data_IF_730474289328
#
_entry.id   IF_730474289328
#
_cell.length_a   1.000
_cell.length_b   1.000
_cell.length_c   1.000
_cell.angle_alpha   90.00
_cell.angle_beta   90.00
_cell.angle_gamma   90.00
#
_symmetry.space_group_name_H-M   'P 1'
#
loop_
_entity.id
_entity.type
_entity.pdbx_description
1 polymer ?
#
# COMPACT_ATOMS: atom_id res chain seq x y z
N UNK A 1 -107.18 -30.80 -1.65
CA UNK A 1 -107.84 -32.32 -2.75
C UNK A 1 -106.66 -32.19 -3.03
N UNK A 2 -106.17 -33.76 -2.84
CA UNK A 2 -105.60 -34.60 -4.00
C UNK A 2 -105.05 -33.61 -5.15
N UNK A 3 -103.57 -34.38 -5.97
CA UNK A 3 -102.99 -35.77 -5.66
C UNK A 3 -101.85 -35.81 -6.28
N UNK A 4 -100.48 -35.78 -5.83
CA UNK A 4 -99.21 -36.74 -6.15
C UNK A 4 -99.05 -37.05 -7.73
N UNK A 5 -97.52 -37.34 -7.67
CA UNK A 5 -96.67 -37.89 -8.90
C UNK A 5 -96.14 -36.86 -9.63
N UNK A 6 -94.73 -36.95 -9.49
CA UNK A 6 -93.45 -38.64 -9.15
C UNK A 6 -92.35 -37.96 -8.67
N UNK A 7 -91.18 -38.73 -8.83
CA UNK A 7 -89.93 -39.19 -8.74
C UNK A 7 -88.42 -37.99 -9.68
N UNK A 8 -87.76 -38.05 -8.81
CA UNK A 8 -86.34 -38.16 -9.18
C UNK A 8 -85.52 -38.52 -8.42
N UNK A 9 -84.75 -39.47 -8.41
CA UNK A 9 -83.53 -40.18 -7.56
C UNK A 9 -82.46 -39.64 -7.63
N UNK A 10 -81.64 -38.80 -6.84
CA UNK A 10 -80.28 -39.55 -6.66
C UNK A 10 -80.05 -39.76 -5.14
N UNK A 11 -78.68 -40.74 -5.18
CA UNK A 11 -78.30 -41.73 -3.86
C UNK A 11 -77.65 -40.78 -2.98
N UNK A 12 -77.13 -41.27 -1.66
CA UNK A 12 -76.53 -41.05 -0.56
C UNK A 12 -75.06 -40.97 -0.75
N UNK A 13 -74.03 -39.99 -0.32
CA UNK A 13 -73.07 -40.54 0.00
C UNK A 13 -72.49 -39.41 1.10
N UNK A 14 -71.93 -40.20 2.48
CA UNK A 14 -71.59 -39.86 3.87
C UNK A 14 -70.41 -40.58 3.29
N UNK A 15 -68.99 -39.91 3.56
CA UNK A 15 -67.61 -40.28 4.05
C UNK A 15 -67.03 -39.75 4.93
N UNK A 16 -66.10 -40.47 5.85
CA UNK A 16 -65.78 -39.68 7.07
C UNK A 16 -64.41 -39.18 6.63
N UNK A 17 -63.71 -37.96 7.35
CA UNK A 17 -62.89 -37.27 7.03
C UNK A 17 -61.38 -37.83 7.38
N UNK A 18 -60.34 -36.95 6.14
CA UNK A 18 -58.97 -36.86 7.01
C UNK A 18 -58.66 -35.65 7.04
N UNK A 19 -58.27 -35.77 8.33
CA UNK A 19 -57.20 -34.71 8.85
C UNK A 19 -56.02 -34.73 7.90
N UNK A 20 -55.99 -33.92 6.79
CA UNK A 20 -54.77 -33.53 6.16
C UNK A 20 -53.79 -32.54 6.90
N UNK A 21 -52.04 -33.23 7.49
CA UNK A 21 -51.47 -32.67 8.44
C UNK A 21 -51.00 -31.12 8.09
N UNK A 22 -51.16 -30.28 8.98
CA UNK A 22 -51.06 -28.84 8.34
C UNK A 22 -49.11 -29.30 8.12
N UNK A 23 -48.82 -29.14 6.84
CA UNK A 23 -47.28 -28.89 6.54
C UNK A 23 -46.51 -27.52 6.60
N UNK A 24 -46.94 -27.40 7.95
CA UNK A 24 -45.59 -26.15 8.07
C UNK A 24 -44.50 -26.34 7.06
N UNK A 25 -44.46 -25.31 6.08
CA UNK A 25 -43.12 -25.11 5.16
C UNK A 25 -42.24 -24.00 6.27
N UNK A 26 -41.52 -24.57 7.05
CA UNK A 26 -40.43 -23.94 8.09
C UNK A 26 -39.57 -23.35 7.12
N UNK A 27 -39.55 -22.14 6.96
CA UNK A 27 -38.69 -21.12 5.92
C UNK A 27 -37.75 -20.47 6.55
N UNK A 28 -36.47 -20.62 6.67
CA UNK A 28 -35.78 -19.65 7.23
C UNK A 28 -34.89 -18.89 5.95
N UNK A 29 -34.26 -17.98 6.56
CA UNK A 29 -33.49 -16.67 5.72
C UNK A 29 -32.56 -17.38 6.14
N UNK A 30 -31.51 -16.80 4.58
CA UNK A 30 -30.14 -17.68 5.35
C UNK A 30 -29.16 -16.14 4.79
N UNK A 31 -28.70 -15.26 6.00
CA UNK A 31 -27.71 -14.33 5.31
C UNK A 31 -26.08 -14.08 5.39
N UNK A 32 -25.88 -14.40 3.96
CA UNK A 32 -24.58 -14.22 3.65
C UNK A 32 -23.73 -13.07 3.91
N UNK A 33 -22.93 -12.96 4.97
CA UNK A 33 -22.46 -11.45 5.41
C UNK A 33 -20.91 -11.69 4.97
N UNK A 34 -20.33 -10.97 3.87
CA UNK A 34 -18.83 -11.05 3.25
C UNK A 34 -18.35 -9.69 3.32
N UNK A 35 -17.21 -9.20 4.02
CA UNK A 35 -16.34 -7.74 3.61
C UNK A 35 -15.12 -8.08 2.74
N UNK A 36 -15.23 -7.33 1.95
CA UNK A 36 -14.02 -7.50 0.66
C UNK A 36 -13.22 -6.53 1.43
N UNK A 37 -12.11 -6.60 1.79
CA UNK A 37 -10.67 -5.59 1.59
C UNK A 37 -10.56 -4.91 0.19
N UNK A 38 -10.08 -3.82 0.49
CA UNK A 38 -9.29 -3.00 -0.51
C UNK A 38 -7.77 -3.38 -1.19
N UNK A 39 -7.95 -3.82 -2.60
CA UNK A 39 -6.72 -4.13 -2.89
C UNK A 39 -5.44 -3.30 -3.14
N UNK A 40 -4.33 -3.80 -2.45
CA UNK A 40 -2.93 -2.79 -2.57
C UNK A 40 -2.62 -2.51 -3.71
N UNK A 41 -2.51 -1.20 -3.67
CA UNK A 41 -1.86 -0.45 -5.56
C UNK A 41 -1.05 -1.42 -5.74
N UNK A 42 -0.73 -1.92 -7.15
CA UNK A 42 0.81 -2.37 -7.45
C UNK A 42 1.66 -1.25 -7.02
N UNK A 43 3.33 -1.53 -7.35
CA UNK A 43 4.29 -0.42 -6.77
C UNK A 43 5.35 -1.20 -7.86
N UNK A 44 5.37 0.37 -8.49
CA UNK A 44 6.75 -0.24 -9.67
C UNK A 44 8.14 1.72 -8.43
N UNK A 45 9.56 0.43 -8.88
CA UNK A 45 10.47 1.29 -8.24
C UNK A 45 11.29 1.59 -10.25
N UNK A 46 11.30 3.05 -10.33
CA UNK A 46 12.50 2.97 -11.48
C UNK A 46 11.77 2.18 -12.52
N UNK A 47 10.66 2.02 -13.07
CA UNK A 47 10.46 0.74 -13.92
C UNK A 47 10.80 -1.12 -13.60
N UNK A 48 10.76 -1.00 -12.49
CA UNK A 48 10.48 -2.29 -11.83
C UNK A 48 9.86 -2.49 -10.48
N UNK A 49 9.19 -3.80 -10.66
CA UNK A 49 7.83 -3.91 -9.47
C UNK A 49 8.52 -4.41 -8.17
N UNK A 50 8.20 -3.99 -7.23
CA UNK A 50 8.16 -4.10 -6.16
C UNK A 50 9.62 -3.81 -5.46
N UNK A 51 10.70 -3.82 -6.20
CA UNK A 51 11.47 -3.68 -6.14
C UNK A 51 12.65 -2.86 -6.79
N UNK A 52 13.31 -1.57 -6.61
CA UNK A 52 14.14 -0.54 -7.78
C UNK A 52 15.60 -0.73 -7.06
N UNK A 53 16.34 -0.45 -8.00
CA UNK A 53 17.74 0.28 -7.54
C UNK A 53 17.73 1.70 -7.94
N UNK A 54 18.60 2.82 -7.04
CA UNK A 54 19.43 3.56 -7.69
C UNK A 54 20.53 3.65 -7.49
N UNK A 55 21.22 3.79 -8.74
CA UNK A 55 22.59 3.60 -9.05
C UNK A 55 23.48 4.86 -9.52
N UNK A 56 24.60 5.21 -8.51
CA UNK A 56 25.12 6.32 -8.29
C UNK A 56 25.88 6.49 -9.19
N UNK A 57 26.68 7.38 -9.78
CA UNK A 57 27.88 7.51 -10.95
C UNK A 57 29.43 7.05 -10.16
N UNK A 58 29.83 6.53 -10.70
CA UNK A 58 31.79 6.73 -9.95
C UNK A 58 31.78 7.68 -9.64
N UNK A 59 32.20 8.08 -8.71
CA UNK A 59 33.17 9.13 -7.73
C UNK A 59 34.32 9.29 -7.49
N UNK A 60 34.94 10.41 -7.06
CA UNK A 60 36.03 10.18 -7.04
C UNK A 60 36.50 11.04 -5.52
N UNK A 61 36.99 10.85 -5.16
CA UNK A 61 37.05 11.53 -3.11
C UNK A 61 37.21 12.78 -3.37
N UNK A 62 37.86 13.75 -4.72
CA UNK A 62 37.56 15.24 -4.63
C UNK A 62 36.30 15.66 -4.77
N UNK A 63 34.87 14.85 -4.62
CA UNK A 63 33.48 15.36 -5.14
C UNK A 63 33.50 15.50 -3.63
N UNK A 64 34.07 15.18 -2.67
CA UNK A 64 34.49 15.57 -1.42
C UNK A 64 34.67 16.58 -0.49
N UNK A 65 34.93 16.78 0.89
CA UNK A 65 35.69 17.94 1.31
C UNK A 65 35.50 17.99 2.79
N UNK A 66 34.08 18.09 3.01
CA UNK A 66 33.43 18.49 3.98
C UNK A 66 32.53 17.69 5.09
N UNK A 67 31.94 17.50 6.10
CA UNK A 67 30.71 16.91 6.28
C UNK A 67 29.73 17.15 5.66
N UNK A 68 28.29 16.33 5.36
CA UNK A 68 27.17 16.71 4.76
C UNK A 68 27.68 16.60 3.19
N UNK A 69 28.83 16.88 2.76
CA UNK A 69 29.24 17.37 0.92
C UNK A 69 28.62 16.02 0.02
N UNK A 70 27.41 16.66 -0.66
CA UNK A 70 26.81 15.88 -1.41
C UNK A 70 27.86 15.55 -2.50
N UNK A 71 28.17 14.17 -2.84
CA UNK A 71 29.54 14.21 -4.19
C UNK A 71 28.48 13.76 -5.38
N UNK A 72 26.91 13.13 -5.55
CA UNK A 72 26.51 12.63 -6.55
C UNK A 72 25.03 13.27 -6.21
N UNK A 73 23.99 13.32 -6.68
CA UNK A 73 22.72 12.72 -6.80
C UNK A 73 21.62 12.55 -7.93
N UNK A 74 21.09 11.61 -8.07
CA UNK A 74 20.15 10.82 -8.53
C UNK A 74 18.58 10.83 -8.24
N UNK A 75 17.62 11.01 -9.33
CA UNK A 75 16.75 11.56 -9.28
C UNK A 75 15.93 10.06 -9.50
N UNK A 76 14.89 9.48 -8.71
CA UNK A 76 14.09 8.65 -8.59
C UNK A 76 12.74 8.34 -8.78
N UNK A 77 11.89 7.40 -9.22
CA UNK A 77 10.62 7.58 -8.59
C UNK A 77 9.65 6.17 -8.39
N UNK A 78 9.01 6.29 -7.34
CA UNK A 78 8.24 5.34 -7.25
C UNK A 78 6.67 5.50 -7.27
N UNK A 79 6.17 4.64 -8.81
CA UNK A 79 4.89 4.71 -9.32
C UNK A 79 4.04 3.72 -8.90
N UNK A 80 2.64 4.06 -8.57
CA UNK A 80 1.63 3.52 -7.52
C UNK A 80 0.43 3.52 -8.76
N UNK A 81 0.17 2.11 -9.27
CA UNK A 81 -0.96 1.87 -10.07
C UNK A 81 -1.93 0.72 -9.46
N UNK A 82 -3.04 0.76 -10.07
CA UNK A 82 -4.06 -0.23 -9.90
C UNK A 82 -4.54 0.03 -8.18
N UNK A 83 -4.44 1.01 -7.62
CA UNK A 83 -4.85 1.21 -6.28
C UNK A 83 -6.37 1.26 -6.12
N UNK A 84 -6.93 0.65 -5.03
CA UNK A 84 -8.48 0.76 -5.04
C UNK A 84 -8.99 1.63 -4.80
N UNK A 85 -10.08 1.98 -5.17
CA UNK A 85 -11.04 3.40 -5.27
C UNK A 85 -11.29 4.05 -4.17
N UNK A 86 -11.72 3.18 -3.42
CA UNK A 86 -11.68 3.41 -1.76
C UNK A 86 -10.89 4.44 -1.07
N UNK A 87 -9.39 3.75 -1.34
CA UNK A 87 -8.30 4.83 -1.08
C UNK A 87 -8.74 6.16 -1.34
N UNK A 88 -8.76 7.15 -0.50
CA UNK A 88 -8.50 9.03 -0.85
C UNK A 88 -7.34 9.78 -1.24
N UNK A 89 -5.95 8.76 -0.61
CA UNK A 89 -4.65 9.77 -0.40
C UNK A 89 -3.73 8.72 -0.76
N UNK A 90 -2.82 8.69 -0.66
CA UNK A 90 -1.25 7.86 -0.79
C UNK A 90 -0.44 8.58 -0.10
N UNK A 91 0.60 7.76 0.71
CA UNK A 91 2.16 8.39 1.10
C UNK A 91 2.68 7.32 1.25
N UNK A 92 4.11 7.31 1.28
CA UNK A 92 5.09 6.25 1.79
C UNK A 92 5.74 7.17 2.71
N UNK A 93 5.83 6.37 3.89
CA UNK A 93 7.34 5.94 4.77
C UNK A 93 8.54 4.77 4.48
N UNK A 94 9.86 5.10 5.32
CA UNK A 94 10.37 4.42 4.86
C UNK A 94 11.17 4.28 6.11
N UNK A 95 11.95 3.54 6.50
CA UNK A 95 12.84 3.07 7.41
C UNK A 95 13.73 1.99 7.00
N UNK A 96 14.98 1.70 7.68
CA UNK A 96 16.73 1.38 7.64
C UNK A 96 17.45 2.16 8.72
N UNK A 97 18.28 1.08 8.32
CA UNK A 97 19.75 1.78 8.86
C UNK A 97 20.48 3.14 9.41
N UNK A 98 20.23 3.47 9.89
CA UNK A 98 21.09 5.09 9.95
C UNK A 98 22.31 5.60 11.24
N UNK A 99 22.85 6.77 10.37
CA UNK A 99 23.87 7.09 10.97
C UNK A 99 23.54 7.62 12.13
N UNK A 100 23.80 7.40 13.03
CA UNK A 100 23.73 8.34 14.60
C UNK A 100 24.30 9.87 14.77
N UNK A 101 23.70 10.83 14.67
CA UNK A 101 23.74 12.03 15.15
C UNK A 101 23.45 12.97 13.47
N UNK A 102 23.04 12.34 12.61
CA UNK A 102 22.37 12.86 11.29
C UNK A 102 20.53 12.95 11.66
N UNK A 103 20.14 13.46 12.29
CA UNK A 103 19.05 13.62 11.88
C UNK A 103 17.87 12.88 11.88
N UNK A 104 17.76 11.55 11.74
CA UNK A 104 17.42 10.67 11.44
C UNK A 104 17.23 10.45 9.82
N UNK A 105 17.79 11.58 9.17
CA UNK A 105 17.87 11.44 7.29
C UNK A 105 18.77 10.86 6.89
N UNK A 106 19.85 10.32 7.70
CA UNK A 106 20.97 9.39 6.41
C UNK A 106 20.85 8.04 6.68
N UNK A 107 20.77 6.96 5.42
CA UNK A 107 20.95 5.64 5.64
C UNK A 107 22.77 5.49 5.77
N UNK A 108 22.75 4.41 6.89
CA UNK A 108 24.38 3.90 6.52
C UNK A 108 24.94 3.16 5.58
N UNK A 109 25.71 3.74 5.10
CA UNK A 109 26.42 2.70 4.06
C UNK A 109 26.89 1.38 4.62
N UNK A 110 26.83 0.29 3.55
CA UNK A 110 27.28 -0.86 4.00
C UNK A 110 28.59 -0.90 2.84
N UNK A 111 29.49 -1.67 2.93
CA UNK A 111 30.77 -2.35 1.96
C UNK A 111 32.14 -2.38 2.12
N UNK A 112 32.80 -1.55 1.24
CA UNK A 112 34.48 -1.23 1.61
C UNK A 112 35.08 0.57 1.24
N UNK A 113 33.71 0.89 0.94
CA UNK A 113 34.03 2.50 1.20
C UNK A 113 33.16 2.52 2.29
N UNK A 114 34.28 3.72 3.26
CA UNK A 114 33.53 4.11 4.61
C UNK A 114 33.36 5.90 4.40
N UNK A 115 32.89 6.29 5.75
CA UNK A 115 32.71 7.60 5.23
C UNK A 115 32.08 8.15 4.58
N UNK A 116 30.37 7.74 4.42
CA UNK A 116 29.82 8.02 3.30
C UNK A 116 28.18 7.70 4.04
N UNK A 117 27.37 8.44 3.22
CA UNK A 117 25.36 8.20 3.66
C UNK A 117 25.11 8.44 2.25
N UNK A 118 23.61 8.03 2.79
CA UNK A 118 22.51 8.42 1.78
C UNK A 118 21.49 8.72 2.39
N UNK A 119 21.61 10.00 1.40
CA UNK A 119 19.44 10.78 1.97
C UNK A 119 18.76 10.96 0.74
N UNK A 120 17.67 11.12 1.01
CA UNK A 120 16.34 11.60 0.13
C UNK A 120 15.85 12.60 0.12
N UNK A 121 15.38 13.45 -0.86
CA UNK A 121 14.34 14.56 -0.88
C UNK A 121 13.39 14.23 -1.58
N UNK A 122 12.25 13.99 -1.21
CA UNK A 122 11.09 13.87 -1.72
C UNK A 122 10.60 15.62 -2.40
N UNK A 123 10.02 15.28 -3.54
CA UNK A 123 9.69 16.71 -4.13
C UNK A 123 8.35 17.32 -3.42
N UNK A 124 8.43 18.46 -3.55
CA UNK A 124 7.94 19.28 -2.63
C UNK A 124 7.89 19.45 -1.51
N UNK A 125 9.37 18.88 -0.74
CA UNK A 125 9.73 19.27 0.63
C UNK A 125 10.96 19.98 0.93
N UNK A 126 11.41 21.05 1.86
CA UNK A 126 12.25 21.23 2.42
C UNK A 126 13.03 20.20 3.17
N UNK A 127 12.58 19.25 3.84
CA UNK A 127 13.05 18.43 4.60
C UNK A 127 13.70 17.20 3.98
N UNK A 128 14.63 16.23 4.56
CA UNK A 128 15.19 14.75 3.71
C UNK A 128 13.90 13.62 4.43
N UNK A 129 13.82 12.63 3.93
CA UNK A 129 12.80 11.35 4.44
C UNK A 129 13.87 11.33 5.71
N UNK A 130 13.19 10.83 6.87
CA UNK A 130 13.37 9.96 7.96
C UNK A 130 13.01 8.66 7.81
N UNK A 131 14.01 7.72 7.96
CA UNK A 131 14.62 6.76 7.88
C UNK A 131 14.08 5.49 9.25
N UNK A 132 13.28 5.97 9.86
CA UNK A 132 12.82 5.40 11.05
C UNK A 132 10.78 4.25 11.23
N UNK A 133 10.44 4.73 9.99
CA UNK A 133 8.92 4.45 9.68
C UNK A 133 8.64 4.98 10.97
N UNK A 134 8.21 6.65 10.92
CA UNK A 134 7.28 8.05 11.12
C UNK A 134 7.19 7.86 9.92
N UNK A 135 5.66 8.61 10.47
CA UNK A 135 4.59 8.99 9.73
C UNK A 135 5.15 10.46 8.70
N UNK A 136 5.12 10.33 6.92
CA UNK A 136 5.48 11.51 6.30
C UNK A 136 5.09 12.72 6.13
N UNK A 137 5.45 13.74 5.91
CA UNK A 137 4.49 14.98 6.07
C UNK A 137 3.31 14.80 5.15
N UNK A 138 2.17 15.29 6.01
CA UNK A 138 0.79 15.45 5.50
C UNK A 138 0.79 15.99 4.17
N UNK A 139 1.23 17.01 4.05
CA UNK A 139 1.71 18.01 2.28
C UNK A 139 2.21 17.10 1.19
N UNK A 140 2.81 16.29 1.45
CA UNK A 140 3.14 15.12 0.28
C UNK A 140 2.21 14.16 -0.06
N UNK A 141 0.88 14.04 0.71
CA UNK A 141 0.22 12.75 0.51
C UNK A 141 -0.73 13.28 -1.38
N UNK A 142 -0.58 12.47 -1.86
CA UNK A 142 -0.92 12.57 -3.13
C UNK A 142 -2.53 11.86 -3.26
N UNK A 143 -3.29 12.49 -3.80
CA UNK A 143 -4.76 11.91 -4.06
C UNK A 143 -4.70 10.27 -4.88
N UNK A 144 -5.34 10.02 -4.69
CA UNK A 144 -5.89 8.03 -5.54
C UNK A 144 -5.67 8.54 -6.73
N UNK A 145 -5.34 7.73 -7.68
CA UNK A 145 -5.72 7.69 -9.48
C UNK A 145 -5.66 6.72 -10.01
N UNK A 146 -4.58 6.55 -11.22
CA UNK A 146 -4.82 5.32 -12.49
C UNK A 146 -3.07 5.13 -12.23
N UNK A 147 -2.38 6.71 -11.76
CA UNK A 147 -1.50 6.67 -11.55
C UNK A 147 -0.82 7.42 -10.59
N UNK A 148 -0.24 7.18 -9.81
CA UNK A 148 0.49 8.36 -8.63
C UNK A 148 1.58 7.88 -8.20
N UNK A 149 2.56 9.29 -8.83
CA UNK A 149 3.84 9.43 -9.05
C UNK A 149 4.85 9.97 -7.44
N UNK A 150 5.47 9.15 -7.28
CA UNK A 150 6.07 10.09 -6.00
C UNK A 150 7.61 10.06 -6.16
N UNK A 151 8.34 11.35 -6.60
CA UNK A 151 9.39 11.66 -7.23
C UNK A 151 10.17 12.25 -5.75
N UNK A 152 11.78 11.32 -6.06
CA UNK A 152 12.53 12.06 -5.01
C UNK A 152 13.89 12.01 -5.50
N UNK A 153 14.70 12.62 -5.13
CA UNK A 153 16.25 12.90 -5.08
C UNK A 153 16.82 12.02 -4.28
N UNK A 154 17.45 11.55 -4.49
CA UNK A 154 18.96 10.31 -3.57
C UNK A 154 20.11 11.31 -3.37
N UNK A 155 20.26 11.31 -2.70
CA UNK A 155 22.07 12.26 -2.05
C UNK A 155 23.33 11.34 -1.68
N UNK A 156 24.12 11.04 -2.15
CA UNK A 156 25.21 10.53 -1.69
C UNK A 156 25.99 11.59 -0.96
N UNK A 157 25.99 11.65 0.85
CA UNK A 157 27.05 12.40 1.04
C UNK A 157 28.28 12.11 1.85
N UNK A 158 29.01 12.52 2.01
CA UNK A 158 30.25 12.76 3.07
C UNK A 158 29.73 12.85 4.65
N UNK A 159 30.24 11.66 5.53
CA UNK A 159 30.28 11.55 6.93
C UNK A 159 31.10 11.82 7.76
N UNK A 160 31.09 12.87 8.23
CA UNK A 160 32.38 13.13 9.45
C UNK A 160 33.17 13.80 8.68
N UNK A 161 34.46 14.50 9.22
CA UNK A 161 35.42 15.19 8.60
C UNK A 161 36.30 14.64 7.63
N UNK A 162 36.50 12.94 8.09
CA UNK A 162 37.07 12.14 6.88
C UNK A 162 36.69 12.08 5.28
N UNK A 163 37.42 12.38 4.48
CA UNK A 163 37.06 11.74 3.00
C UNK A 163 36.46 10.41 3.13
N UNK A 164 35.73 10.50 2.43
CA UNK A 164 35.44 8.91 1.92
C UNK A 164 36.08 7.95 1.19
N UNK A 165 36.54 6.89 1.81
CA UNK A 165 37.64 5.85 1.18
C UNK A 165 37.11 4.91 -0.05
N UNK A 166 38.15 4.63 -0.73
CA UNK A 166 37.60 4.09 -2.17
C UNK A 166 37.39 3.10 -1.96
N UNK A 167 36.36 2.25 -2.49
CA UNK A 167 35.76 1.10 -2.43
C UNK A 167 34.12 1.43 -3.10
N UNK A 168 33.46 -0.23 -2.96
CA UNK A 168 32.13 -0.43 -3.28
C UNK A 168 31.13 -0.04 -2.25
N UNK A 169 29.94 0.19 -2.55
CA UNK A 169 29.03 0.71 -1.22
C UNK A 169 27.49 0.10 -1.20
N UNK A 170 26.78 0.50 -0.63
CA UNK A 170 25.11 0.38 -0.51
C UNK A 170 24.48 0.60 0.83
N UNK A 171 23.51 1.05 0.11
CA UNK A 171 22.56 1.89 0.89
C UNK A 171 21.39 1.28 0.84
N UNK A 172 20.24 0.64 2.42
CA UNK A 172 18.98 0.45 1.81
C UNK A 172 18.15 0.48 3.06
N UNK A 173 16.40 1.13 2.16
CA UNK A 173 15.30 0.84 3.09
C UNK A 173 14.17 0.33 2.49
N UNK A 174 13.44 -0.41 3.61
CA UNK A 174 12.11 -0.62 3.40
C UNK A 174 11.09 0.32 3.41
N UNK A 175 10.62 0.44 2.28
CA UNK A 175 9.21 1.22 2.26
C UNK A 175 7.82 0.80 2.61
N UNK A 176 6.94 1.36 3.42
CA UNK A 176 5.85 1.15 3.58
C UNK A 176 4.88 1.97 2.97
N UNK A 177 3.74 2.09 1.86
CA UNK A 177 2.66 2.47 1.52
C UNK A 177 1.63 2.78 2.61
N UNK A 178 1.03 3.86 2.90
CA UNK A 178 0.07 4.43 3.83
C UNK A 178 -0.71 4.84 2.90
N UNK A 179 -1.91 4.05 3.18
CA UNK A 179 -3.89 4.35 2.64
C UNK A 179 -4.36 4.95 3.28
N UNK A 180 -4.64 6.45 3.01
CA UNK A 180 -5.03 7.34 4.04
C UNK A 180 -6.57 7.54 3.52
#
# INVERSE_FOLDING_TARGET
>A
MCKKILTSLFVSSILAGTAVPALAVDTGTITFNGKILPDSCKVDVNGTATNGTVTFNNLSQTAFGEDKKVGDTQSFAITLTECDAAVANLNIKFDGTRIAGYDDEVLQATGTAQNLGVRMLPEGSSNYVKFDGSDPEAALNKTNGESVVFNYKAEVIQVGSTLPTTGDYTAQATYTLLYR
#
